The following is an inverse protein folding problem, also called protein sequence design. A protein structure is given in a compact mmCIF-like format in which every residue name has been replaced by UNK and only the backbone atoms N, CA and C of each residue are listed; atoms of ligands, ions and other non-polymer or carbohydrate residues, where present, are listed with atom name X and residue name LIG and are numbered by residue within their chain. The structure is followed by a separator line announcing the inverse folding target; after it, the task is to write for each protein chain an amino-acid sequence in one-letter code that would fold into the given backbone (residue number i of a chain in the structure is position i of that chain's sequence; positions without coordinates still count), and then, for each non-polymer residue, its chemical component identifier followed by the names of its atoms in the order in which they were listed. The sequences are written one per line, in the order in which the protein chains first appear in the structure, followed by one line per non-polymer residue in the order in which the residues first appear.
data_IF_772546741298
#
_entry.id   IF_772546741298
#
_cell.length_a   1.000
_cell.length_b   1.000
_cell.length_c   1.000
_cell.angle_alpha   90.00
_cell.angle_beta   90.00
_cell.angle_gamma   90.00
#
_symmetry.space_group_name_H-M   'P 1'
#
loop_
_entity.id
_entity.type
_entity.pdbx_description
1 polymer ?
#
# COMPACT_ATOMS: atom_id res chain seq x y z
N UNK A 1 2.82 -30.07 -35.82
CA UNK A 1 2.90 -30.68 -34.46
C UNK A 1 3.31 -29.87 -33.09
N UNK A 2 4.01 -29.15 -33.32
CA UNK A 2 5.13 -28.06 -32.26
C UNK A 2 3.97 -27.51 -31.55
N UNK A 3 3.43 -26.67 -32.50
CA UNK A 3 1.90 -25.69 -31.83
C UNK A 3 0.80 -26.25 -30.66
N UNK A 4 0.70 -27.67 -30.98
CA UNK A 4 -0.30 -28.11 -29.82
C UNK A 4 -0.02 -28.33 -28.49
N UNK A 5 1.71 -28.82 -29.25
CA UNK A 5 2.42 -29.08 -27.11
C UNK A 5 2.57 -27.79 -26.72
N UNK A 6 2.24 -26.82 -26.88
CA UNK A 6 2.84 -25.45 -25.71
C UNK A 6 1.39 -24.94 -25.80
N UNK A 7 0.57 -25.50 -26.24
CA UNK A 7 -1.16 -25.01 -25.82
C UNK A 7 -1.76 -26.01 -24.20
N UNK A 8 -1.13 -27.26 -24.44
CA UNK A 8 -1.43 -28.00 -23.28
C UNK A 8 -0.63 -28.24 -22.67
N UNK A 9 0.21 -27.74 -22.67
CA UNK A 9 1.34 -26.96 -21.14
C UNK A 9 1.12 -26.17 -20.76
N UNK A 10 0.80 -25.16 -21.14
CA UNK A 10 0.09 -23.72 -21.03
C UNK A 10 -1.10 -23.47 -20.04
N UNK A 11 -2.07 -24.93 -20.66
CA UNK A 11 -3.36 -25.15 -19.96
C UNK A 11 -3.39 -26.07 -18.34
N UNK A 12 -2.42 -26.85 -19.04
CA UNK A 12 -1.93 -27.38 -17.63
C UNK A 12 -1.55 -26.68 -16.38
N UNK A 13 -0.47 -25.84 -16.53
CA UNK A 13 -0.15 -24.84 -15.46
C UNK A 13 -1.64 -23.53 -15.45
N UNK A 14 -2.20 -23.08 -16.33
CA UNK A 14 -3.67 -22.77 -15.47
C UNK A 14 -4.63 -23.50 -14.85
N UNK A 15 -4.48 -24.55 -15.08
CA UNK A 15 -5.25 -25.58 -14.30
C UNK A 15 -5.23 -25.90 -12.36
N UNK A 16 -2.93 -25.90 -12.46
CA UNK A 16 -2.51 -25.99 -11.58
C UNK A 16 -2.23 -24.74 -10.73
N UNK A 17 -2.93 -23.57 -11.36
CA UNK A 17 -2.64 -21.98 -10.40
C UNK A 17 -3.98 -22.07 -9.98
N UNK A 18 -5.27 -22.13 -10.51
CA UNK A 18 -6.57 -22.97 -10.02
C UNK A 18 -6.30 -23.63 -8.66
N UNK A 19 -5.86 -24.63 -8.82
CA UNK A 19 -6.13 -25.55 -8.00
C UNK A 19 -5.55 -25.16 -6.63
N UNK A 20 -3.74 -24.48 -6.84
CA UNK A 20 -3.53 -24.06 -5.77
C UNK A 20 -4.24 -22.33 -5.07
N UNK A 21 -4.69 -22.02 -5.89
CA UNK A 21 -6.16 -21.02 -5.62
C UNK A 21 -7.09 -21.67 -4.33
N UNK A 22 -7.70 -22.35 -5.18
CA UNK A 22 -8.63 -23.15 -4.34
C UNK A 22 -7.76 -23.70 -3.28
N UNK A 23 -6.85 -24.45 -2.86
CA UNK A 23 -6.25 -25.04 -2.34
C UNK A 23 -6.29 -23.77 -0.30
N UNK A 24 -5.12 -22.41 -1.58
CA UNK A 24 -5.26 -21.13 -0.20
C UNK A 24 -6.55 -20.59 0.45
N UNK A 25 -7.78 -20.59 -0.87
CA UNK A 25 -8.91 -20.01 -0.27
C UNK A 25 -9.54 -21.67 1.20
N UNK A 26 -9.37 -22.58 0.52
CA UNK A 26 -9.84 -23.56 1.82
C UNK A 26 -8.51 -23.61 3.05
N UNK A 27 -7.46 -23.46 2.51
CA UNK A 27 -6.56 -22.95 4.11
C UNK A 27 -7.00 -21.70 5.02
N UNK A 28 -7.59 -20.73 3.76
CA UNK A 28 -7.98 -19.81 4.62
C UNK A 28 -9.51 -19.71 5.42
N UNK A 29 -10.09 -20.47 4.70
CA UNK A 29 -11.53 -20.63 5.27
C UNK A 29 -11.46 -21.72 6.56
N UNK A 30 -10.44 -22.69 6.95
CA UNK A 30 -9.93 -23.61 7.26
C UNK A 30 -9.46 -22.66 8.45
N UNK A 31 -8.45 -21.61 8.77
CA UNK A 31 -8.20 -20.97 9.35
C UNK A 31 -8.84 -19.89 10.10
N UNK A 32 -10.09 -19.70 9.16
CA UNK A 32 -10.57 -18.63 10.09
C UNK A 32 -11.87 -19.67 10.85
N UNK A 33 -12.12 -21.22 10.76
CA UNK A 33 -12.85 -21.68 10.82
C UNK A 33 -12.15 -22.45 12.61
N UNK A 34 -10.76 -22.27 12.30
CA UNK A 34 -9.73 -22.93 13.45
C UNK A 34 -9.96 -21.78 14.33
N UNK A 35 -9.96 -20.42 14.16
CA UNK A 35 -10.11 -19.34 15.18
C UNK A 35 -11.28 -18.98 15.37
N UNK A 36 -12.56 -18.89 14.69
CA UNK A 36 -13.79 -18.84 15.23
C UNK A 36 -14.07 -20.52 16.17
N UNK A 37 -13.22 -21.42 16.57
CA UNK A 37 -13.33 -22.72 17.40
C UNK A 37 -12.92 -22.00 18.95
N UNK A 38 -11.80 -21.53 18.66
CA UNK A 38 -10.85 -21.07 19.94
C UNK A 38 -11.77 -19.69 20.54
N UNK A 39 -12.79 -19.03 19.95
CA UNK A 39 -13.12 -17.75 20.40
C UNK A 39 -14.41 -18.65 21.18
N UNK A 40 -15.26 -19.62 21.10
CA UNK A 40 -16.35 -20.43 21.52
C UNK A 40 -16.03 -20.60 23.16
N UNK A 41 -15.79 -19.97 24.24
CA UNK A 41 -15.51 -20.94 25.06
C UNK A 41 -16.62 -21.56 25.42
N UNK A 42 -18.03 -21.56 25.39
CA UNK A 42 -18.91 -22.20 25.64
C UNK A 42 -18.88 -23.67 24.93
N UNK A 43 -18.29 -23.83 23.72
CA UNK A 43 -18.42 -25.20 23.14
C UNK A 43 -17.33 -25.95 24.09
N UNK A 44 -15.99 -25.42 24.78
CA UNK A 44 -15.06 -26.19 25.30
C UNK A 44 -15.75 -26.66 26.52
N UNK A 45 -16.66 -26.22 27.54
CA UNK A 45 -17.65 -26.57 28.84
C UNK A 45 -17.93 -28.02 28.08
N UNK A 46 -19.46 -27.30 26.84
CA UNK A 46 -19.82 -28.90 26.00
C UNK A 46 -18.91 -30.11 26.00
N UNK A 47 -17.76 -30.07 25.45
CA UNK A 47 -17.20 -30.41 24.79
C UNK A 47 -16.21 -31.81 26.53
N UNK A 48 -16.23 -31.04 27.12
CA UNK A 48 -15.70 -31.87 28.30
C UNK A 48 -16.55 -32.04 29.38
N UNK A 49 -17.93 -32.01 29.17
CA UNK A 49 -18.96 -32.74 29.35
C UNK A 49 -19.19 -33.43 29.05
N UNK A 50 -19.16 -33.43 27.22
CA UNK A 50 -19.41 -34.99 27.03
C UNK A 50 -18.75 -35.78 26.49
N UNK A 51 -17.07 -35.51 27.32
CA UNK A 51 -15.97 -36.51 27.47
C UNK A 51 -16.52 -36.81 28.18
N UNK A 52 -16.56 -36.29 29.83
CA UNK A 52 -16.82 -36.80 30.86
C UNK A 52 -18.23 -37.88 30.59
N UNK A 53 -19.21 -37.37 30.26
CA UNK A 53 -20.04 -38.53 30.19
C UNK A 53 -19.73 -39.87 29.48
N UNK A 54 -19.10 -39.79 28.28
CA UNK A 54 -18.73 -40.70 27.55
C UNK A 54 -17.76 -41.86 28.45
N UNK A 55 -16.64 -40.97 29.09
CA UNK A 55 -15.59 -42.16 29.76
C UNK A 55 -16.40 -42.64 30.72
N UNK A 56 -17.63 -42.03 31.64
CA UNK A 56 -18.83 -42.33 32.29
C UNK A 56 -19.54 -44.13 32.02
N UNK A 57 -20.10 -43.29 31.01
CA UNK A 57 -20.53 -44.43 30.09
C UNK A 57 -19.76 -45.56 30.00
N UNK A 58 -18.48 -44.91 28.99
CA UNK A 58 -17.54 -46.63 29.01
C UNK A 58 -17.12 -47.42 30.26
N UNK A 59 -17.15 -46.56 31.69
CA UNK A 59 -17.11 -47.79 33.00
C UNK A 59 -17.89 -48.39 33.66
N UNK A 60 -19.39 -47.84 33.11
CA UNK A 60 -20.50 -48.16 33.59
C UNK A 60 -21.01 -49.69 32.12
N UNK A 61 -20.30 -50.10 31.17
CA UNK A 61 -20.69 -50.50 30.29
C UNK A 61 -19.74 -51.39 31.06
N UNK A 62 -18.65 -51.59 30.98
CA UNK A 62 -17.30 -52.48 31.68
C UNK A 62 -17.26 -53.02 30.59
N UNK A 63 -17.14 -55.08 31.17
CA UNK A 63 -17.22 -55.87 30.39
C UNK A 63 -18.44 -56.66 29.94
N UNK A 64 -19.80 -56.51 30.37
CA UNK A 64 -20.97 -56.66 29.92
C UNK A 64 -21.42 -56.66 28.58
N UNK A 65 -21.55 -58.33 28.46
CA UNK A 65 -21.95 -58.94 26.97
C UNK A 65 -23.38 -59.08 26.64
N UNK A 66 -24.21 -58.72 27.67
CA UNK A 66 -25.90 -58.60 27.55
C UNK A 66 -26.63 -57.68 29.04
N UNK A 67 -27.50 -57.41 28.76
CA UNK A 67 -28.30 -56.40 29.43
C UNK A 67 -28.35 -56.36 31.00
N UNK A 68 -28.68 -57.82 30.97
CA UNK A 68 -28.63 -58.21 32.51
C UNK A 68 -27.40 -58.22 33.32
N UNK A 69 -26.36 -57.69 32.58
CA UNK A 69 -25.40 -57.45 33.30
C UNK A 69 -24.89 -56.13 33.66
N UNK A 70 -26.04 -55.36 33.04
CA UNK A 70 -25.34 -53.66 33.69
C UNK A 70 -26.17 -53.35 34.92
N UNK A 71 -25.19 -52.30 35.71
CA UNK A 71 -25.98 -51.85 37.09
C UNK A 71 -26.94 -51.06 36.95
N UNK A 72 -27.94 -51.15 37.54
CA UNK A 72 -29.02 -50.52 37.73
C UNK A 72 -28.97 -48.79 37.58
N UNK A 73 -27.96 -48.32 37.32
CA UNK A 73 -27.42 -46.62 37.02
C UNK A 73 -27.69 -46.73 36.12
N UNK A 74 -27.22 -47.58 34.87
CA UNK A 74 -26.65 -47.61 33.41
C UNK A 74 -28.10 -46.73 32.68
N UNK A 75 -28.96 -47.22 32.86
CA UNK A 75 -30.56 -46.57 32.04
C UNK A 75 -30.60 -45.21 32.75
N UNK A 76 -29.93 -44.67 33.83
CA UNK A 76 -30.13 -43.57 34.27
C UNK A 76 -28.71 -42.66 33.36
N UNK A 77 -27.83 -43.27 33.44
CA UNK A 77 -26.75 -42.41 32.32
C UNK A 77 -26.33 -42.63 31.28
N UNK A 78 -27.30 -43.42 30.56
CA UNK A 78 -27.68 -43.62 29.29
C UNK A 78 -28.74 -42.49 29.04
N UNK A 79 -29.69 -42.05 29.85
CA UNK A 79 -30.49 -40.94 29.55
C UNK A 79 -29.63 -39.58 29.48
N UNK A 80 -28.77 -39.73 30.85
CA UNK A 80 -28.04 -37.85 31.07
C UNK A 80 -27.26 -38.15 29.60
N UNK A 81 -26.50 -39.27 29.43
CA UNK A 81 -25.81 -38.84 27.85
C UNK A 81 -26.50 -38.69 26.71
N UNK A 82 -28.12 -39.17 26.76
CA UNK A 82 -28.68 -38.88 25.09
C UNK A 82 -29.17 -37.66 25.61
N UNK A 83 -29.46 -36.72 26.81
CA UNK A 83 -29.69 -35.52 27.22
C UNK A 83 -28.48 -34.53 26.55
N UNK A 84 -27.33 -34.70 26.74
CA UNK A 84 -26.03 -33.99 26.68
C UNK A 84 -26.05 -34.16 24.68
N UNK A 85 -26.28 -35.34 24.08
CA UNK A 85 -25.81 -35.52 22.87
C UNK A 85 -27.21 -34.94 22.33
N UNK A 86 -28.29 -35.04 22.36
CA UNK A 86 -29.37 -33.96 21.76
C UNK A 86 -28.85 -32.73 21.91
N UNK A 87 -28.32 -31.72 22.87
CA UNK A 87 -28.16 -30.14 23.52
C UNK A 87 -27.27 -30.02 22.41
N UNK A 88 -25.84 -31.25 22.34
CA UNK A 88 -24.69 -31.13 21.58
C UNK A 88 -25.13 -30.86 20.10
N UNK A 89 -26.17 -32.12 19.68
CA UNK A 89 -25.98 -32.00 18.26
C UNK A 89 -27.46 -30.38 18.17
N UNK A 90 -27.91 -29.98 18.58
CA UNK A 90 -29.04 -28.59 18.61
C UNK A 90 -27.94 -27.39 18.54
N UNK A 91 -26.90 -27.54 19.20
CA UNK A 91 -25.59 -26.51 19.66
C UNK A 91 -25.02 -26.51 17.91
N UNK A 92 -23.79 -28.11 17.26
CA UNK A 92 -23.35 -28.19 16.86
C UNK A 92 -24.06 -28.26 14.64
N UNK A 93 -25.42 -28.16 15.13
CA UNK A 93 -26.25 -28.65 13.75
C UNK A 93 -27.30 -27.59 13.83
N UNK A 94 -27.04 -26.41 14.19
CA UNK A 94 -28.08 -25.28 13.63
C UNK A 94 -27.37 -24.94 12.19
N UNK A 95 -28.28 -25.56 11.32
CA UNK A 95 -28.66 -25.48 9.79
C UNK A 95 -28.65 -24.40 9.23
N UNK A 96 -29.22 -23.88 9.79
CA UNK A 96 -29.95 -22.54 9.38
C UNK A 96 -29.47 -21.02 10.09
N UNK A 97 -28.74 -21.02 11.38
CA UNK A 97 -27.79 -20.35 11.44
C UNK A 97 -26.63 -20.19 10.32
N UNK A 98 -25.60 -21.10 10.47
CA UNK A 98 -24.58 -21.36 9.52
C UNK A 98 -25.30 -21.22 8.11
N UNK A 99 -25.89 -21.64 7.49
CA UNK A 99 -26.30 -21.20 6.62
C UNK A 99 -26.63 -19.34 6.25
N UNK A 100 -27.72 -19.17 6.70
CA UNK A 100 -27.62 -17.32 7.26
C UNK A 100 -26.28 -16.85 7.14
N UNK A 101 -25.34 -17.11 8.17
CA UNK A 101 -24.36 -16.77 8.14
C UNK A 101 -22.82 -17.31 7.01
N UNK A 102 -23.24 -17.95 6.28
CA UNK A 102 -22.48 -18.26 4.67
C UNK A 102 -23.21 -17.36 3.76
N UNK A 103 -24.66 -17.11 3.45
CA UNK A 103 -25.17 -16.28 3.00
C UNK A 103 -24.71 -14.85 2.82
N UNK A 104 -24.60 -14.49 4.11
CA UNK A 104 -24.43 -12.97 4.42
C UNK A 104 -22.60 -12.72 3.66
N UNK A 105 -21.62 -14.43 4.27
CA UNK A 105 -20.76 -13.88 3.76
C UNK A 105 -20.76 -14.21 2.54
N UNK A 106 -21.07 -14.80 1.68
CA UNK A 106 -20.91 -14.83 -0.18
C UNK A 106 -21.55 -13.47 -0.45
N UNK A 107 -22.84 -12.66 0.27
CA UNK A 107 -23.04 -11.83 -0.30
C UNK A 107 -22.24 -10.66 -0.15
N UNK A 108 -21.88 -10.38 0.71
CA UNK A 108 -20.61 -9.24 1.21
C UNK A 108 -18.87 -9.53 0.57
N UNK A 109 -18.78 -10.82 0.33
CA UNK A 109 -17.75 -10.97 -0.94
C UNK A 109 -17.98 -11.03 -2.35
N UNK A 110 -19.85 -11.29 -2.38
CA UNK A 110 -19.83 -10.65 -4.02
C UNK A 110 -19.65 -9.22 -4.27
N UNK A 111 -20.52 -8.66 -2.99
CA UNK A 111 -20.02 -6.92 -3.29
C UNK A 111 -18.36 -6.43 -3.12
N UNK A 112 -17.84 -6.61 -2.52
CA UNK A 112 -16.65 -6.90 -2.65
C UNK A 112 -15.91 -6.82 -4.18
N UNK A 113 -15.89 -7.93 -4.60
CA UNK A 113 -15.29 -7.97 -5.90
C UNK A 113 -16.32 -7.37 -6.57
N UNK A 114 -17.27 -6.94 -6.94
CA UNK A 114 -17.67 -6.01 -7.77
C UNK A 114 -17.92 -4.52 -7.42
N UNK A 115 -17.30 -4.40 -6.33
CA UNK A 115 -16.46 -2.74 -6.05
C UNK A 115 -15.40 -2.76 -6.70
N UNK A 116 -14.37 -4.00 -6.68
CA UNK A 116 -12.93 -4.52 -7.02
C UNK A 116 -12.74 -4.43 -8.70
N UNK A 117 -13.88 -4.72 -9.00
CA UNK A 117 -14.52 -4.93 -10.68
C UNK A 117 -14.21 -3.54 -11.40
N UNK A 118 -15.00 -2.53 -10.81
CA UNK A 118 -15.75 -1.43 -11.33
C UNK A 118 -14.24 -0.51 -11.06
N UNK A 119 -13.94 -0.82 -9.71
CA UNK A 119 -12.68 0.07 -9.79
C UNK A 119 -11.18 -0.61 -10.33
N UNK A 120 -11.20 -1.52 -10.91
CA UNK A 120 -10.26 -1.83 -11.67
C UNK A 120 -10.85 -1.55 -13.67
N UNK A 121 -11.81 -1.97 -13.59
CA UNK A 121 -12.10 -0.87 -15.37
C UNK A 121 -11.98 0.52 -15.26
N UNK A 122 -12.39 1.20 -14.50
CA UNK A 122 -12.09 2.69 -14.12
C UNK A 122 -10.80 3.01 -13.99
N UNK A 123 -9.49 2.32 -13.52
CA UNK A 123 -7.96 2.55 -13.52
C UNK A 123 -7.59 2.27 -14.72
N UNK A 124 -8.19 0.92 -15.36
CA UNK A 124 -7.90 0.47 -16.67
C UNK A 124 -8.32 1.43 -17.91
N UNK A 125 -9.37 1.94 -18.06
CA UNK A 125 -9.53 3.31 -18.63
C UNK A 125 -8.79 4.54 -18.65
N UNK A 126 -8.49 5.11 -17.40
CA UNK A 126 -8.26 5.90 -16.81
C UNK A 126 -6.16 5.59 -17.63
N UNK A 127 -5.73 4.36 -17.44
CA UNK A 127 -4.40 4.37 -17.64
C UNK A 127 -4.42 4.65 -19.15
N UNK A 128 -5.85 3.90 -19.96
CA UNK A 128 -5.15 3.62 -21.51
C UNK A 128 -5.80 5.08 -22.11
N UNK A 129 -6.32 6.06 -21.32
CA UNK A 129 -6.51 7.56 -21.33
C UNK A 129 -5.10 8.57 -21.12
N UNK A 130 -4.65 8.15 -20.28
CA UNK A 130 -3.57 9.23 -19.66
C UNK A 130 -2.13 8.71 -20.02
N UNK A 131 -1.83 7.41 -20.23
CA UNK A 131 -0.70 6.84 -20.56
C UNK A 131 -0.36 6.55 -21.95
N UNK A 132 0.31 6.91 -23.04
CA UNK A 132 0.42 6.58 -24.14
C UNK A 132 0.93 4.98 -23.84
N UNK A 133 0.14 4.20 -25.02
CA UNK A 133 0.66 3.01 -25.31
C UNK A 133 2.16 2.51 -25.41
N UNK A 134 2.92 3.43 -26.02
CA UNK A 134 4.22 3.00 -25.96
C UNK A 134 5.14 2.70 -24.56
N UNK A 135 4.74 3.81 -23.79
CA UNK A 135 5.07 4.23 -22.33
C UNK A 135 4.92 2.60 -21.74
N UNK A 136 3.24 2.65 -21.39
CA UNK A 136 2.74 1.26 -20.85
C UNK A 136 3.45 0.10 -21.37
N UNK A 137 3.67 -0.50 -22.72
CA UNK A 137 4.29 -1.11 -23.57
C UNK A 137 5.92 -1.60 -22.68
N UNK A 138 6.35 -0.34 -22.82
CA UNK A 138 7.94 -0.28 -22.08
C UNK A 138 8.12 -0.67 -21.37
N UNK A 139 7.02 -0.32 -20.10
CA UNK A 139 7.19 -0.53 -18.11
C UNK A 139 6.82 -1.98 -18.01
N UNK A 140 5.61 -2.81 -18.83
CA UNK A 140 4.88 -4.18 -18.91
C UNK A 140 6.64 -4.80 -19.45
N UNK A 141 7.45 -4.48 -20.64
CA UNK A 141 8.45 -5.11 -21.52
C UNK A 141 10.01 -5.27 -20.07
N UNK A 142 10.07 -3.81 -19.62
CA UNK A 142 11.15 -4.47 -18.65
C UNK A 142 10.56 -4.59 -17.10
N UNK A 143 9.35 -4.57 -16.82
CA UNK A 143 8.97 -5.42 -15.78
C UNK A 143 9.14 -7.21 -15.90
N UNK A 144 9.16 -7.63 -17.50
CA UNK A 144 9.64 -8.90 -17.46
C UNK A 144 10.76 -9.09 -17.25
N UNK A 145 11.55 -8.34 -18.31
CA UNK A 145 12.99 -8.40 -18.19
C UNK A 145 14.04 -8.68 -16.83
N UNK A 146 13.30 -7.72 -16.20
CA UNK A 146 14.08 -7.62 -14.73
C UNK A 146 13.56 -8.68 -13.94
N UNK A 147 12.55 -9.27 -13.99
CA UNK A 147 12.40 -10.82 -13.00
C UNK A 147 12.20 -12.01 -13.64
N UNK A 148 13.12 -11.90 -14.66
CA UNK A 148 13.40 -13.05 -15.61
C UNK A 148 15.36 -12.89 -15.25
N UNK A 149 15.77 -12.11 -14.97
CA UNK A 149 17.07 -11.32 -14.27
C UNK A 149 17.48 -12.29 -12.53
N UNK A 150 18.38 -13.27 -12.46
CA UNK A 150 19.18 -13.68 -11.46
C UNK A 150 19.29 -12.75 -10.58
N UNK A 151 18.88 -13.27 -9.49
CA UNK A 151 18.77 -11.61 -8.12
C UNK A 151 20.39 -11.55 -8.25
N UNK A 152 21.29 -12.19 -7.94
CA UNK A 152 22.78 -11.13 -8.35
C UNK A 152 23.01 -9.98 -9.47
N UNK A 153 22.00 -10.16 -10.29
CA UNK A 153 22.51 -9.29 -11.18
C UNK A 153 21.30 -8.29 -11.18
N UNK A 154 20.28 -8.47 -10.12
CA UNK A 154 19.36 -6.97 -9.98
C UNK A 154 20.28 -6.40 -8.62
N UNK A 155 21.29 -6.29 -8.80
CA UNK A 155 21.73 -5.53 -7.54
C UNK A 155 22.29 -3.98 -8.05
N UNK A 156 22.65 -3.06 -7.66
CA UNK A 156 22.79 -1.61 -8.32
C UNK A 156 24.70 -2.04 -7.20
N UNK A 157 25.52 -1.10 -7.83
CA UNK A 157 26.74 -0.91 -7.51
C UNK A 157 26.52 0.25 -6.49
N UNK A 158 27.40 0.11 -5.92
CA UNK A 158 28.18 1.34 -5.05
C UNK A 158 27.19 1.37 -3.63
N UNK A 159 26.51 0.41 -3.23
CA UNK A 159 25.66 0.26 -2.21
C UNK A 159 25.82 1.31 -0.61
N UNK A 160 27.26 1.12 -0.12
CA UNK A 160 27.63 1.38 0.73
C UNK A 160 27.58 3.17 0.31
N UNK A 161 27.35 3.64 -0.33
CA UNK A 161 27.54 5.39 -0.13
C UNK A 161 25.61 6.15 -0.30
N UNK A 162 24.69 4.86 -0.23
CA UNK A 162 23.72 4.84 0.51
C UNK A 162 23.44 6.18 1.59
N UNK A 163 24.17 5.96 2.45
CA UNK A 163 23.89 6.52 3.76
C UNK A 163 25.39 7.16 4.23
N UNK A 164 26.45 7.43 3.18
CA UNK A 164 27.13 8.59 3.60
C UNK A 164 27.07 10.41 3.44
N UNK A 165 26.81 10.81 4.56
CA UNK A 165 26.31 12.03 4.64
C UNK A 165 27.08 13.15 3.62
N UNK A 166 28.49 12.96 3.31
CA UNK A 166 29.50 13.51 2.40
C UNK A 166 29.37 14.16 1.20
N UNK A 167 27.99 12.79 0.86
CA UNK A 167 27.85 12.61 -0.73
C UNK A 167 26.59 13.44 -1.04
N UNK A 168 25.89 13.85 -1.94
CA UNK A 168 24.88 14.52 -2.79
C UNK A 168 23.90 13.78 -2.99
N UNK A 169 22.50 13.87 -1.49
CA UNK A 169 21.84 13.01 -2.33
C UNK A 169 20.27 13.72 -2.40
N UNK A 170 20.04 12.74 -3.19
CA UNK A 170 18.73 12.98 -4.05
C UNK A 170 17.29 12.23 -3.43
N UNK A 171 16.16 12.94 -3.90
CA UNK A 171 14.88 11.48 -3.65
C UNK A 171 13.98 12.48 -4.62
N UNK A 172 13.50 11.06 -5.06
CA UNK A 172 13.40 11.21 -6.33
C UNK A 172 12.03 10.68 -6.41
N UNK A 173 10.65 10.83 -6.44
CA UNK A 173 9.46 9.61 -6.20
C UNK A 173 8.33 9.71 -7.12
N UNK A 174 8.25 8.80 -7.74
CA UNK A 174 7.83 9.36 -9.28
C UNK A 174 7.39 7.18 -9.56
N UNK A 175 6.47 7.31 -10.45
CA UNK A 175 5.10 5.89 -10.94
C UNK A 175 5.57 6.06 -12.77
N UNK A 176 6.76 7.02 -13.15
CA UNK A 176 7.39 7.16 -14.41
C UNK A 176 8.56 7.00 -14.76
N UNK A 177 8.89 5.82 -15.34
CA UNK A 177 10.20 5.56 -15.59
C UNK A 177 10.60 6.29 -16.43
N UNK A 178 9.90 6.72 -17.41
CA UNK A 178 11.31 7.91 -18.19
C UNK A 178 10.88 9.38 -17.68
N UNK A 179 10.17 9.79 -17.27
CA UNK A 179 10.19 10.96 -16.20
C UNK A 179 11.77 11.08 -15.06
N UNK A 180 11.05 9.90 -14.24
CA UNK A 180 12.58 9.91 -13.36
C UNK A 180 14.06 9.46 -14.34
N UNK A 181 13.91 9.05 -15.54
CA UNK A 181 15.31 8.79 -16.24
C UNK A 181 15.36 10.44 -16.85
N UNK A 182 15.01 10.90 -16.74
CA UNK A 182 15.20 12.46 -17.41
C UNK A 182 15.64 13.33 -16.27
N UNK A 183 15.24 13.13 -15.10
CA UNK A 183 15.87 13.63 -13.91
C UNK A 183 16.78 13.60 -13.71
N UNK A 184 17.18 12.00 -13.38
CA UNK A 184 18.35 11.45 -13.27
C UNK A 184 19.72 11.75 -14.40
N UNK A 185 19.25 11.46 -14.95
CA UNK A 185 20.26 11.82 -16.72
C UNK A 185 20.74 13.21 -16.83
N UNK A 186 19.30 14.42 -16.43
CA UNK A 186 19.91 16.07 -16.63
C UNK A 186 20.27 16.15 -15.68
N UNK A 187 20.30 15.81 -14.48
CA UNK A 187 21.05 15.99 -13.45
C UNK A 187 22.54 15.58 -13.53
N UNK A 188 23.09 14.66 -13.85
CA UNK A 188 24.05 13.68 -13.97
C UNK A 188 25.02 14.55 -15.24
N UNK A 189 24.74 15.14 -16.18
CA UNK A 189 24.92 15.25 -17.63
C UNK A 189 25.73 16.76 -16.99
N UNK A 190 25.35 17.72 -16.51
CA UNK A 190 25.14 18.92 -15.51
C UNK A 190 26.25 18.74 -14.05
N UNK A 191 26.52 17.36 -13.94
CA UNK A 191 26.97 17.45 -12.49
C UNK A 191 28.34 17.48 -13.02
N UNK A 192 29.35 18.26 -12.14
CA UNK A 192 30.80 18.73 -11.71
C UNK A 192 31.56 16.82 -11.57
N UNK A 193 31.31 16.57 -10.52
CA UNK A 193 31.35 15.41 -9.74
C UNK A 193 30.35 13.94 -9.81
N UNK A 194 30.40 13.68 -10.65
CA UNK A 194 28.86 12.78 -11.26
C UNK A 194 29.23 11.44 -10.04
N UNK A 195 30.60 10.89 -9.64
CA UNK A 195 30.60 10.10 -8.19
C UNK A 195 30.20 10.32 -7.49
N UNK A 196 30.16 11.38 -6.88
CA UNK A 196 28.97 11.97 -5.40
C UNK A 196 27.90 11.89 -5.42
N UNK A 197 27.31 12.07 -6.63
CA UNK A 197 25.71 11.58 -6.58
C UNK A 197 24.91 10.60 -6.73
N UNK A 198 24.10 10.45 -5.75
CA UNK A 198 23.43 9.23 -4.48
C UNK A 198 21.93 10.07 -5.06
N UNK A 199 21.08 8.32 -5.80
CA UNK A 199 19.61 9.30 -6.06
C UNK A 199 18.89 7.90 -5.60
N UNK A 200 18.06 8.26 -4.91
CA UNK A 200 17.07 7.19 -4.17
C UNK A 200 15.77 7.62 -4.67
N UNK A 201 15.21 6.18 -5.46
CA UNK A 201 13.86 6.53 -6.36
C UNK A 201 13.31 5.78 -5.51
N UNK A 202 11.87 6.31 -5.22
CA UNK A 202 10.83 5.46 -4.88
C UNK A 202 9.92 5.39 -5.27
N UNK A 203 9.29 4.18 -6.03
CA UNK A 203 8.10 3.56 -6.86
C UNK A 203 7.43 3.19 -6.27
N UNK A 204 5.80 2.54 -6.81
CA UNK A 204 5.33 2.08 -6.38
C UNK A 204 5.21 0.46 -6.41
N UNK A 205 4.70 -0.56 -6.46
CA UNK A 205 4.94 -1.92 -7.04
C UNK A 205 4.80 -2.73 -8.31
N UNK A 206 4.10 -2.11 -8.77
CA UNK A 206 3.34 -2.01 -10.53
C UNK A 206 4.89 -1.63 -11.18
N UNK A 207 5.82 -0.48 -10.72
CA UNK A 207 6.59 0.04 -11.57
C UNK A 207 7.99 -0.16 -10.98
N UNK A 208 7.90 -0.91 -10.06
CA UNK A 208 9.09 -1.34 -9.45
C UNK A 208 10.29 -1.95 -10.45
N UNK A 209 9.66 -2.76 -10.74
CA UNK A 209 11.14 -3.54 -11.57
C UNK A 209 10.93 -3.12 -13.18
N UNK A 210 10.25 -2.23 -13.84
CA UNK A 210 10.17 -1.48 -14.86
C UNK A 210 11.28 -0.38 -15.05
N UNK A 211 11.34 0.02 -13.16
CA UNK A 211 12.45 1.15 -12.58
C UNK A 211 13.90 0.85 -12.40
N UNK A 212 14.03 -0.32 -11.92
CA UNK A 212 15.01 -1.44 -11.50
C UNK A 212 16.03 -1.38 -12.90
N UNK A 213 14.81 -2.14 -13.50
CA UNK A 213 15.45 -2.64 -15.06
C UNK A 213 16.36 -1.82 -15.90
N UNK A 214 15.52 -0.18 -15.79
CA UNK A 214 15.80 0.67 -16.85
C UNK A 214 17.19 1.28 -16.19
N UNK A 215 17.63 1.16 -14.87
CA UNK A 215 19.23 1.99 -14.66
C UNK A 215 20.15 0.84 -14.25
N UNK A 216 19.59 -0.40 -14.26
CA UNK A 216 20.26 -1.89 -14.66
C UNK A 216 20.50 -1.49 -15.94
N UNK A 217 20.00 -1.45 -16.99
CA UNK A 217 20.02 -0.95 -18.62
C UNK A 217 20.79 0.39 -18.86
N UNK A 218 20.60 1.44 -18.17
CA UNK A 218 21.00 2.63 -18.54
C UNK A 218 21.72 3.37 -17.01
N UNK A 219 22.52 2.41 -16.66
CA UNK A 219 23.28 3.13 -15.46
C UNK A 219 23.55 4.76 -15.28
N UNK A 220 23.54 5.75 -14.76
CA UNK A 220 23.94 6.46 -15.00
C UNK A 220 25.33 7.33 -14.59
N UNK A 221 26.19 7.29 -15.68
CA UNK A 221 28.03 7.18 -15.55
C UNK A 221 28.03 6.79 -14.39
N UNK A 222 28.67 7.21 -13.20
CA UNK A 222 29.69 6.96 -12.14
C UNK A 222 28.34 7.26 -10.57
N UNK A 223 27.49 7.99 -10.92
CA UNK A 223 26.72 7.98 -9.76
C UNK A 223 25.52 6.94 -9.13
N UNK A 224 25.61 6.36 -7.85
CA UNK A 224 24.59 6.05 -6.98
C UNK A 224 23.75 5.79 -7.41
N UNK A 225 22.45 4.53 -8.02
CA UNK A 225 21.05 4.82 -7.95
C UNK A 225 20.68 3.61 -7.09
N UNK A 226 19.69 4.19 -6.46
CA UNK A 226 18.55 2.74 -5.69
C UNK A 226 17.30 3.11 -5.82
N UNK A 227 16.85 1.98 -6.17
CA UNK A 227 15.22 1.71 -5.88
C UNK A 227 14.63 1.19 -5.44
N UNK A 228 13.74 1.52 -4.60
CA UNK A 228 12.80 1.52 -3.96
C UNK A 228 11.41 1.20 -3.66
N UNK A 229 10.79 0.05 -3.31
CA UNK A 229 9.17 -0.11 -3.48
C UNK A 229 8.65 0.37 -2.57
N UNK A 230 7.27 1.59 -2.16
CA UNK A 230 7.13 1.93 -1.11
C UNK A 230 6.07 1.29 -0.40
N UNK A 231 5.46 0.03 -0.85
CA UNK A 231 4.78 -1.38 -0.31
C UNK A 231 5.87 -1.85 0.90
N UNK A 232 7.23 -1.88 0.69
CA UNK A 232 8.23 -2.35 1.21
C UNK A 232 8.38 -1.86 3.21
N UNK A 233 8.14 -0.10 3.05
CA UNK A 233 8.05 0.40 4.04
C UNK A 233 7.28 0.18 5.44
N UNK A 234 7.50 -1.25 5.97
CA UNK A 234 6.41 -1.30 7.47
C UNK A 234 6.06 -0.84 8.10
N UNK A 235 6.73 0.67 8.37
CA UNK A 235 6.41 1.41 8.99
C UNK A 235 5.00 2.66 8.30
N UNK A 236 4.83 2.73 6.97
CA UNK A 236 3.98 3.37 6.11
C UNK A 236 2.79 2.59 6.23
N UNK A 237 1.74 2.65 7.59
CA UNK A 237 0.85 1.78 7.88
C UNK A 237 -0.38 3.32 8.26
N UNK A 238 -1.76 2.97 7.97
CA UNK A 238 -2.55 3.82 8.27
C UNK A 238 -2.87 3.83 10.10
N UNK A 239 -2.45 2.77 10.54
CA UNK A 239 -2.22 3.52 12.35
C UNK A 239 -1.35 4.51 12.50
N UNK A 240 -0.16 4.69 11.57
CA UNK A 240 1.43 5.94 11.76
C UNK A 240 0.45 6.97 11.18
N UNK A 241 -0.18 6.86 9.81
CA UNK A 241 0.12 7.80 8.73
C UNK A 241 -1.33 8.00 8.44
N UNK A 242 -2.06 9.44 9.02
CA UNK A 242 -3.37 9.59 8.94
C UNK A 242 -4.03 10.00 7.32
N UNK A 243 -3.04 10.09 6.15
CA UNK A 243 -3.30 10.09 5.23
C UNK A 243 -3.55 8.60 4.83
N UNK A 244 -3.01 7.76 5.03
CA UNK A 244 -3.52 6.51 4.12
C UNK A 244 -4.56 6.08 5.31
N UNK A 245 -5.34 6.36 6.42
CA UNK A 245 -6.26 5.87 7.18
C UNK A 245 -7.28 6.92 6.28
N UNK A 246 -7.14 8.22 5.78
CA UNK A 246 -7.88 8.58 5.06
C UNK A 246 -8.44 7.84 3.68
N UNK A 247 -7.12 7.95 2.68
CA UNK A 247 -7.26 7.16 1.41
C UNK A 247 -8.19 5.59 2.18
N UNK A 248 -7.84 4.83 2.55
CA UNK A 248 -8.70 3.64 3.05
C UNK A 248 -9.93 3.88 3.43
N UNK A 249 -10.64 4.60 3.81
CA UNK A 249 -11.97 5.27 4.15
C UNK A 249 -13.05 4.81 2.82
N UNK A 250 -14.00 3.96 3.26
CA UNK A 250 -15.06 4.15 2.58
C UNK A 250 -15.66 5.04 1.81
N UNK A 251 -15.52 6.65 1.96
CA UNK A 251 -16.29 7.52 1.57
C UNK A 251 -15.32 8.11 0.88
N UNK A 252 -13.62 8.27 1.09
CA UNK A 252 -12.98 8.77 0.07
C UNK A 252 -12.79 7.93 -0.97
N UNK A 253 -12.39 6.44 -0.95
CA UNK A 253 -12.81 5.33 -2.07
C UNK A 253 -14.10 5.59 -2.94
N UNK A 254 -15.39 5.64 -2.12
CA UNK A 254 -16.28 6.05 -2.72
C UNK A 254 -16.53 7.53 -3.85
N UNK A 255 -15.72 8.15 -3.13
CA UNK A 255 -15.69 10.24 -3.90
C UNK A 255 -15.07 9.86 -4.84
N UNK A 256 -14.13 9.11 -4.96
CA UNK A 256 -12.76 9.31 -6.29
C UNK A 256 -13.13 8.03 -7.42
N UNK A 257 -14.05 6.89 -6.85
CA UNK A 257 -14.36 5.76 -8.05
C UNK A 257 -15.44 5.40 -8.10
N UNK A 258 -16.16 6.54 -7.15
CA UNK A 258 -17.81 6.85 -8.10
C UNK A 258 -17.83 6.99 -9.51
N UNK A 259 -18.51 5.72 -10.21
CA UNK A 259 -18.60 5.33 -11.51
C UNK A 259 -19.87 5.61 -11.83
N UNK A 260 -20.87 6.63 -11.29
CA UNK A 260 -22.15 6.95 -11.69
C UNK A 260 -22.44 8.26 -12.68
N UNK A 261 -20.77 8.87 -12.55
CA UNK A 261 -21.31 10.47 -13.51
C UNK A 261 -19.95 10.45 -14.54
N UNK A 262 -20.18 9.54 -15.15
CA UNK A 262 -19.51 9.96 -16.91
C UNK A 262 -19.37 10.72 -17.47
N UNK A 263 -20.74 11.58 -17.25
CA UNK A 263 -21.54 12.99 -18.33
C UNK A 263 -20.56 14.02 -18.00
N UNK A 264 -19.63 14.03 -17.18
CA UNK A 264 -19.16 15.74 -16.65
C UNK A 264 -17.64 15.69 -16.95
N UNK A 265 -16.53 14.34 -17.94
CA UNK A 265 -15.39 14.37 -18.49
C UNK A 265 -15.06 15.51 -19.55
N UNK A 266 -16.08 16.46 -19.59
CA UNK A 266 -15.69 17.68 -20.84
C UNK A 266 -13.86 18.24 -19.97
N UNK A 267 -13.11 18.35 -21.06
CA UNK A 267 -11.65 18.65 -20.46
C UNK A 267 -11.80 20.60 -20.55
N UNK A 268 -12.15 21.10 -19.40
CA UNK A 268 -12.19 22.40 -18.81
C UNK A 268 -12.56 22.96 -17.26
N UNK A 269 -13.49 21.45 -16.83
CA UNK A 269 -13.63 21.75 -15.07
C UNK A 269 -12.64 21.63 -14.00
N UNK A 270 -12.39 22.89 -13.09
CA UNK A 270 -11.26 22.65 -12.18
C UNK A 270 -11.33 21.70 -11.33
N UNK A 271 -13.16 21.46 -11.47
CA UNK A 271 -13.19 19.92 -10.54
C UNK A 271 -12.60 18.56 -10.50
N UNK A 272 -11.96 18.43 -11.44
CA UNK A 272 -11.45 17.47 -12.23
C UNK A 272 -10.07 17.44 -11.67
N UNK A 273 -9.13 18.49 -11.40
CA UNK A 273 -7.94 18.45 -10.92
C UNK A 273 -8.15 17.89 -9.63
N UNK A 274 -8.93 18.11 -8.90
CA UNK A 274 -8.96 17.72 -7.10
C UNK A 274 -9.57 16.27 -7.09
N UNK A 275 -10.04 15.60 -8.10
CA UNK A 275 -10.66 14.05 -8.54
C UNK A 275 -10.09 12.92 -8.73
N UNK A 276 -8.68 13.75 -9.40
CA UNK A 276 -7.54 12.70 -10.35
C UNK A 276 -7.31 11.89 -8.87
N UNK A 277 -7.18 10.53 -9.22
CA UNK A 277 -6.63 9.31 -8.90
C UNK A 277 -5.21 9.57 -8.56
N UNK A 278 -4.65 10.04 -9.31
CA UNK A 278 -3.34 10.41 -8.89
C UNK A 278 -2.63 10.73 -7.62
N UNK A 279 -3.78 11.95 -7.08
CA UNK A 279 -3.69 11.89 -5.77
C UNK A 279 -4.02 11.06 -4.51
N UNK A 280 -4.49 10.14 -4.82
CA UNK A 280 -4.84 8.77 -4.24
C UNK A 280 -3.09 8.38 -4.06
N UNK A 281 -1.91 8.30 -5.03
CA UNK A 281 -0.78 8.22 -5.12
C UNK A 281 -0.33 8.31 -3.21
N UNK A 282 0.16 7.23 -2.74
CA UNK A 282 1.33 7.22 -1.31
C UNK A 282 2.47 8.29 -1.87
N UNK A 283 2.84 8.13 -2.86
CA UNK A 283 3.77 8.78 -3.38
C UNK A 283 4.71 10.04 -3.34
N UNK A 284 2.53 10.64 -3.58
CA UNK A 284 2.55 12.09 -3.52
C UNK A 284 2.90 12.53 -2.06
N UNK A 285 2.76 11.88 -1.08
CA UNK A 285 2.18 11.65 0.15
C UNK A 285 3.95 11.62 1.00
N UNK A 286 4.19 10.51 0.87
CA UNK A 286 5.85 10.08 1.08
C UNK A 286 6.93 11.30 1.37
N UNK A 287 7.14 12.20 0.52
CA UNK A 287 7.58 13.64 0.76
C UNK A 287 7.75 14.01 2.01
N UNK A 288 6.25 13.91 2.82
CA UNK A 288 6.51 14.46 4.11
C UNK A 288 7.22 13.43 5.20
N UNK A 289 7.88 12.42 4.66
CA UNK A 289 8.33 11.23 5.67
C UNK A 289 9.77 11.14 5.07
N UNK A 290 10.39 11.92 4.95
CA UNK A 290 11.60 11.97 4.52
C UNK A 290 12.59 11.36 5.51
N UNK A 291 12.49 12.02 6.87
CA UNK A 291 13.47 11.40 7.75
C UNK A 291 13.29 9.80 8.25
N UNK A 292 11.77 9.65 7.93
CA UNK A 292 11.85 8.18 7.74
C UNK A 292 12.47 7.36 6.93
N UNK A 293 11.91 7.74 5.82
CA UNK A 293 12.97 6.93 5.01
C UNK A 293 14.18 7.17 4.28
N UNK A 294 15.05 8.05 5.26
CA UNK A 294 16.39 8.23 5.19
C UNK A 294 16.68 8.85 6.59
N UNK A 295 16.45 8.14 7.61
CA UNK A 295 17.05 8.19 8.73
C UNK A 295 18.56 8.56 9.43
N UNK A 296 19.58 8.18 8.18
CA UNK A 296 20.59 8.70 8.67
C UNK A 296 21.61 9.97 7.89
N UNK A 297 20.62 10.14 7.07
CA UNK A 297 20.98 11.42 6.38
C UNK A 297 20.49 12.71 6.93
N UNK A 298 20.73 13.88 6.85
CA UNK A 298 21.03 15.01 7.25
C UNK A 298 20.88 15.88 6.51
N UNK A 299 20.86 15.94 4.71
CA UNK A 299 19.96 16.69 4.51
C UNK A 299 19.98 16.14 2.73
N UNK A 300 18.71 16.06 2.26
CA UNK A 300 18.11 15.90 0.68
C UNK A 300 18.03 17.22 -0.04
N UNK A 301 18.03 16.84 -1.12
CA UNK A 301 17.30 17.16 -2.58
C UNK A 301 16.52 16.69 -3.04
N UNK A 302 15.28 17.27 -2.74
CA UNK A 302 13.74 16.38 -3.11
C UNK A 302 13.90 16.86 -4.39
N UNK A 303 13.49 15.83 -5.62
CA UNK A 303 13.15 16.41 -6.95
C UNK A 303 11.59 15.97 -7.39
N UNK A 304 10.91 16.88 -8.03
CA UNK A 304 9.79 15.93 -8.45
C UNK A 304 9.97 14.95 -9.98
N UNK A 305 9.35 14.47 -10.48
CA UNK A 305 9.96 13.59 -11.83
C UNK A 305 9.48 14.48 -13.51
N UNK A 306 9.00 15.77 -12.67
CA UNK A 306 8.48 16.51 -13.92
C UNK A 306 9.40 17.99 -14.36
N UNK A 307 10.41 17.20 -13.90
CA UNK A 307 11.65 18.56 -13.78
C UNK A 307 12.60 18.59 -14.83
N UNK A 308 13.65 19.02 -15.53
CA UNK A 308 14.87 19.15 -16.20
C UNK A 308 15.47 20.02 -15.83
N UNK A 309 17.19 19.78 -14.85
CA UNK A 309 18.13 20.09 -14.52
C UNK A 309 18.77 20.57 -15.48
N UNK A 310 19.12 21.78 -15.42
CA UNK A 310 19.84 22.85 -16.33
C UNK A 310 21.59 23.20 -16.17
N UNK A 311 21.73 22.61 -14.97
CA UNK A 311 22.96 23.57 -13.98
C UNK A 311 23.62 22.29 -13.39
N UNK A 312 24.87 22.14 -12.51
CA UNK A 312 25.19 21.81 -11.43
C UNK A 312 24.58 21.91 -10.64
N UNK A 313 24.25 20.81 -9.57
CA UNK A 313 23.12 21.31 -8.58
C UNK A 313 23.85 21.32 -6.70
N UNK A 314 25.43 20.59 -7.40
CA UNK A 314 26.23 20.91 -5.88
C UNK A 314 26.19 21.77 -4.82
N UNK A 315 26.03 23.34 -5.49
CA UNK A 315 26.31 24.44 -4.68
C UNK A 315 25.08 24.83 -4.14
N UNK A 316 23.89 23.69 -3.97
CA UNK A 316 22.81 24.14 -2.80
C UNK A 316 22.89 23.31 -1.75
N UNK A 317 24.02 22.31 -1.71
CA UNK A 317 24.60 21.92 -0.47
C UNK A 317 25.34 22.52 0.55
N UNK A 318 26.19 23.42 -0.25
CA UNK A 318 26.69 24.85 0.54
C UNK A 318 25.53 26.15 0.61
N UNK A 319 24.22 26.26 0.28
CA UNK A 319 23.26 27.13 1.19
C UNK A 319 23.33 26.92 2.47
N UNK A 320 23.21 27.60 3.32
CA UNK A 320 23.01 28.02 5.07
C UNK A 320 21.03 28.15 4.66
N UNK A 321 20.45 27.23 5.38
CA UNK A 321 19.30 27.40 5.02
C UNK A 321 18.64 27.74 6.65
N UNK A 322 19.87 28.48 7.57
CA UNK A 322 19.50 29.30 8.63
C UNK A 322 18.66 29.03 9.56
N UNK A 323 18.97 27.84 9.93
CA UNK A 323 17.52 26.74 10.70
C UNK A 323 16.46 26.45 10.45
N UNK A 324 16.17 26.31 8.80
CA UNK A 324 15.12 26.52 8.39
C UNK A 324 15.36 24.94 7.71
N UNK A 325 13.84 24.25 8.01
CA UNK A 325 13.86 22.61 7.44
C UNK A 325 14.03 23.00 6.12
N UNK A 326 13.47 23.78 5.18
CA UNK A 326 13.07 23.66 3.96
C UNK A 326 13.56 24.85 2.80
N UNK A 327 14.72 25.15 1.66
CA UNK A 327 14.98 25.68 1.00
C UNK A 327 14.39 25.42 -0.49
N UNK A 328 13.19 26.47 -0.92
CA UNK A 328 13.07 26.34 -1.97
C UNK A 328 12.90 27.97 -3.20
N UNK A 329 12.60 27.54 -4.23
CA UNK A 329 11.97 28.42 -5.38
C UNK A 329 10.96 29.85 -4.94
N UNK A 330 11.23 30.95 -5.02
CA UNK A 330 9.82 31.81 -5.05
C UNK A 330 9.12 32.04 -6.33
N UNK A 331 7.69 31.62 -6.27
CA UNK A 331 7.41 31.32 -7.73
C UNK A 331 6.43 33.03 -7.59
N UNK A 332 6.57 33.78 -6.74
CA UNK A 332 5.91 35.73 -7.17
C UNK A 332 6.54 35.89 -8.43
N UNK A 333 7.63 35.96 -8.58
CA UNK A 333 8.29 36.52 -10.08
C UNK A 333 7.69 36.19 -11.22
N UNK A 334 6.97 34.96 -11.28
CA UNK A 334 5.85 35.07 -12.60
C UNK A 334 4.21 34.37 -12.04
N UNK A 335 4.14 33.61 -13.25
CA UNK A 335 2.62 33.90 -13.14
C UNK A 335 1.66 32.89 -11.81
N UNK A 336 2.78 32.34 -10.90
CA UNK A 336 1.52 32.03 -9.88
C UNK A 336 2.07 33.03 -8.84
N UNK A 337 0.63 32.34 -7.51
CA UNK A 337 -0.25 33.38 -7.23
C UNK A 337 0.24 33.33 -5.55
N UNK A 338 -0.22 34.11 -4.64
CA UNK A 338 -0.04 34.28 -3.20
C UNK A 338 -0.76 33.25 -2.46
N UNK A 339 -0.75 33.27 -1.28
CA UNK A 339 -1.70 32.03 -0.57
C UNK A 339 -2.84 32.61 -0.27
N UNK A 340 -3.58 33.76 -0.77
CA UNK A 340 -4.54 33.93 -0.71
C UNK A 340 -5.25 33.31 -2.11
N UNK A 341 -4.95 32.87 -2.71
CA UNK A 341 -5.10 32.22 -3.95
C UNK A 341 -5.34 30.60 -3.82
N UNK A 342 -4.58 30.09 -2.72
CA UNK A 342 -4.55 28.93 -2.59
C UNK A 342 -5.30 28.47 -1.37
N UNK A 343 -5.17 29.03 -0.16
CA UNK A 343 -5.88 28.79 1.39
C UNK A 343 -6.82 29.67 1.23
N UNK A 344 -7.80 28.71 2.19
CA UNK A 344 -9.22 29.46 2.51
C UNK A 344 -9.09 30.34 3.92
N UNK A 345 -8.70 31.44 3.61
CA UNK A 345 -8.34 32.65 4.93
C UNK A 345 -9.40 33.15 6.18
N UNK A 346 -10.92 32.25 5.51
CA UNK A 346 -11.85 32.45 5.94
C UNK A 346 -11.88 31.53 7.28
N UNK A 347 -10.81 30.82 7.61
CA UNK A 347 -10.65 29.58 8.04
C UNK A 347 -9.90 30.22 9.25
N UNK A 348 -10.25 30.01 10.74
CA UNK A 348 -9.70 30.60 11.26
C UNK A 348 -7.82 30.41 11.47
N UNK A 349 -7.57 28.91 11.83
CA UNK A 349 -6.58 28.40 11.76
C UNK A 349 -5.23 28.80 10.50
N UNK A 350 -5.74 29.16 9.22
CA UNK A 350 -5.08 29.10 8.33
C UNK A 350 -4.83 30.65 8.54
N UNK A 351 -5.68 31.47 8.73
CA UNK A 351 -5.61 33.17 8.86
C UNK A 351 -4.34 33.40 10.21
N UNK A 352 -4.58 32.51 11.27
CA UNK A 352 -3.66 32.80 12.32
C UNK A 352 -2.14 32.33 11.75
N UNK A 353 -1.86 31.31 11.04
CA UNK A 353 -0.56 30.33 10.70
C UNK A 353 -0.36 31.22 9.45
N UNK A 354 -0.95 32.27 9.18
CA UNK A 354 -0.23 32.61 7.06
C UNK A 354 -0.55 33.82 7.10
N UNK A 355 0.55 34.07 5.63
CA UNK A 355 -0.06 35.45 5.28
C UNK A 355 -0.31 35.54 4.11
N UNK A 356 -1.68 35.84 3.86
CA UNK A 356 -2.02 35.84 2.11
C UNK A 356 -1.38 36.53 1.75
N UNK A 357 -0.80 37.29 1.39
CA UNK A 357 0.28 38.03 0.75
C UNK A 357 1.63 37.36 0.64
N UNK A 358 1.77 36.72 1.33
CA UNK A 358 2.67 36.26 1.43
C UNK A 358 3.02 34.82 -0.23
N UNK A 359 4.52 34.87 -0.91
CA UNK A 359 4.62 33.96 -2.08
C UNK A 359 4.91 32.38 -1.91
N UNK A 360 3.74 31.95 -2.98
CA UNK A 360 4.12 30.57 -2.98
C UNK A 360 5.78 30.18 -3.35
N UNK A 361 6.19 28.87 -3.50
CA UNK A 361 7.21 28.57 -4.07
C UNK A 361 6.99 27.25 -4.68
N UNK A 362 7.91 27.04 -5.40
CA UNK A 362 8.24 25.69 -6.62
C UNK A 362 8.64 24.52 -5.24
N UNK A 363 7.21 23.04 -5.85
CA UNK A 363 7.55 22.54 -4.94
C UNK A 363 8.57 21.35 -6.06
N UNK A 364 8.72 21.77 -7.09
CA UNK A 364 9.40 20.80 -7.80
C UNK A 364 11.11 20.78 -7.92
N UNK A 365 11.44 21.30 -6.78
CA UNK A 365 12.93 20.93 -6.23
C UNK A 365 13.17 21.75 -5.18
N UNK A 366 13.19 20.85 -4.16
CA UNK A 366 13.35 21.64 -2.64
C UNK A 366 14.59 21.06 -1.89
N UNK A 367 15.21 21.77 -1.23
CA UNK A 367 16.39 21.19 -0.73
C UNK A 367 16.05 21.32 1.05
N UNK A 368 16.18 19.93 1.55
CA UNK A 368 15.67 19.89 3.07
C UNK A 368 16.62 19.52 4.44
N UNK A 369 17.18 19.95 5.25
CA UNK A 369 17.58 19.93 6.43
C UNK A 369 16.58 18.75 7.10
N UNK A 370 17.26 17.61 6.82
CA UNK A 370 16.26 16.45 8.05
C UNK A 370 16.62 16.68 9.51
N UNK A 371 17.61 16.64 9.96
CA UNK A 371 17.89 17.27 11.08
C UNK A 371 16.80 18.34 12.14
N UNK A 372 17.05 19.45 11.01
CA UNK A 372 16.04 20.32 11.58
C UNK A 372 14.39 20.07 11.81
N UNK A 373 14.05 19.05 10.86
CA UNK A 373 12.60 18.68 10.39
C UNK A 373 12.42 17.98 11.37
N UNK A 374 13.26 16.95 12.07
CA UNK A 374 13.33 15.89 13.36
C UNK A 374 13.46 16.83 14.75
N UNK A 375 13.71 17.94 14.45
CA UNK A 375 14.05 18.70 15.71
C UNK A 375 12.97 19.63 15.83
N UNK A 376 11.78 20.34 14.51
CA UNK A 376 10.98 20.36 15.09
C UNK A 376 9.34 19.84 14.48
N UNK A 377 10.02 18.63 14.33
CA UNK A 377 8.51 17.80 14.40
C UNK A 377 7.85 17.81 13.29
N UNK A 378 8.20 18.08 12.08
CA UNK A 378 7.34 18.56 10.89
C UNK A 378 6.78 17.81 10.07
N UNK A 379 6.46 16.30 10.41
CA UNK A 379 5.73 15.13 9.78
C UNK A 379 4.50 15.46 11.42
N UNK A 380 5.11 15.70 12.53
CA UNK A 380 3.81 15.68 13.33
C UNK A 380 2.97 16.71 13.32
N UNK A 381 3.92 18.15 12.96
CA UNK A 381 2.74 19.12 12.21
C UNK A 381 1.80 18.44 11.19
N UNK A 382 2.38 17.90 10.21
CA UNK A 382 1.55 16.94 8.99
C UNK A 382 0.84 16.81 9.33
N UNK A 383 0.66 15.57 10.08
CA UNK A 383 -0.25 14.70 10.82
C UNK A 383 -1.24 15.54 11.50
N UNK A 384 -0.99 16.20 12.48
CA UNK A 384 -2.13 17.24 13.01
C UNK A 384 -2.78 18.23 11.88
N UNK A 385 -2.44 18.65 10.64
CA UNK A 385 -3.39 19.32 9.69
C UNK A 385 -3.72 18.26 9.10
N UNK A 386 -3.60 17.37 8.56
CA UNK A 386 -4.21 16.05 8.07
C UNK A 386 -5.40 15.74 8.77
N UNK A 387 -5.07 15.27 10.42
CA UNK A 387 -6.41 15.04 11.25
C UNK A 387 -7.56 15.99 11.66
N UNK A 388 -6.67 17.14 11.01
CA UNK A 388 -8.09 18.71 11.19
C UNK A 388 -8.72 18.90 9.73
N UNK A 389 -8.04 18.03 9.04
CA UNK A 389 -8.93 18.46 8.07
C UNK A 389 -10.25 17.12 7.54
N UNK A 390 -9.97 16.05 8.23
CA UNK A 390 -10.63 14.79 8.03
C UNK A 390 -11.91 14.80 8.79
N UNK A 391 -12.07 15.74 9.73
CA UNK A 391 -13.27 16.13 10.44
C UNK A 391 -14.37 16.98 10.03
N UNK A 392 -14.27 17.67 8.64
CA UNK A 392 -14.43 18.27 7.91
C UNK A 392 -15.10 17.23 6.74
N UNK A 393 -15.54 15.95 6.55
CA UNK A 393 -16.08 15.47 5.53
C UNK A 393 -16.20 13.95 6.24
N UNK A 394 -16.63 13.84 7.73
CA UNK A 394 -17.51 12.76 8.29
C UNK A 394 -18.30 13.25 8.90
#
# INVERSE_FOLDING_TARGET
MEVVQQDDEALVKLENTGIERSKAVDSAVLGKYSIWRRENENEKADSKELLARLKESQRSLGEATADAELPKSALERIKAMSQVLSKARDLLYDCKAITERLRTMLQSADEQVRSLKKQSTFLSQLAAKTIPNGIHCLSMRLTIDYYLLSPEKRKFPNSENLENPDLYHYALFSDNVLAASVVVNSTIMNAKEPEKHVFHLVTDKLNFGAMNMWFLLNPPVDATIHVENVDDFKWLNSSYCPVLKQLESAAMREYYFRADRPKTLSAGSSNLKYRNPKYLSMLNHLRFYLPQVYPKLNKILFLDDDIVVQRDLTGLWEVDLNGNVNGAVETCGESFHRFDKYLNFSNPNIAQNFDPNACGWAYGMNMFDLEEWKRKDITGIYHKWQTMVSWRYG
#
